data_IF_762102274674
#
_entry.id   IF_762102274674
#
_cell.length_a   1.000
_cell.length_b   1.000
_cell.length_c   1.000
_cell.angle_alpha   90.00
_cell.angle_beta   90.00
_cell.angle_gamma   90.00
#
_symmetry.space_group_name_H-M   'P 1'
#
loop_
_entity.id
_entity.type
_entity.pdbx_description
1 polymer ?
#
# COMPACT_ATOMS: atom_id res chain seq x y z
N UNK A 1 22.01 57.03 1.52
CA UNK A 1 22.40 56.05 0.73
C UNK A 1 22.68 55.29 1.65
N UNK A 2 22.02 54.07 1.85
CA UNK A 2 22.28 52.24 1.82
C UNK A 2 23.47 52.00 2.70
N UNK A 3 22.40 51.14 3.80
CA UNK A 3 22.19 49.69 3.33
C UNK A 3 21.30 48.96 4.79
N UNK A 4 20.32 48.98 4.95
CA UNK A 4 19.53 48.42 6.18
C UNK A 4 19.54 46.54 5.54
N UNK A 5 20.73 45.89 6.47
CA UNK A 5 20.06 44.80 6.31
C UNK A 5 20.84 43.92 7.83
N UNK A 6 20.27 44.58 8.78
CA UNK A 6 20.79 43.97 10.00
C UNK A 6 18.79 42.98 10.46
N UNK A 7 18.11 42.88 9.18
CA UNK A 7 17.19 41.82 9.39
C UNK A 7 16.81 40.75 8.44
N UNK A 8 17.89 39.98 8.25
CA UNK A 8 18.19 39.01 7.20
C UNK A 8 18.40 37.97 8.20
N UNK A 9 19.16 37.51 9.39
CA UNK A 9 19.79 36.78 10.03
C UNK A 9 19.17 35.83 11.23
N UNK A 10 18.23 36.06 11.51
CA UNK A 10 17.30 35.98 12.86
C UNK A 10 16.58 34.33 12.25
N UNK A 11 16.50 34.48 10.82
CA UNK A 11 15.44 33.08 10.27
C UNK A 11 15.99 31.71 9.88
N UNK A 12 17.04 31.39 10.23
CA UNK A 12 17.66 30.36 9.28
C UNK A 12 18.42 29.59 10.39
N UNK A 13 17.21 28.56 11.64
CA UNK A 13 17.30 27.79 12.48
C UNK A 13 16.15 26.65 12.05
N UNK A 14 15.42 27.40 11.48
CA UNK A 14 14.01 26.29 11.39
C UNK A 14 13.91 25.72 9.89
N UNK A 15 14.98 24.97 9.40
CA UNK A 15 14.97 24.13 8.48
C UNK A 15 15.54 22.96 8.68
N UNK A 16 15.61 22.63 9.76
CA UNK A 16 16.02 21.32 10.11
C UNK A 16 14.68 20.58 9.62
N UNK A 17 14.14 20.13 8.70
CA UNK A 17 13.65 19.05 8.10
C UNK A 17 14.41 17.50 9.28
N UNK A 18 13.37 17.33 9.93
CA UNK A 18 13.67 15.87 10.40
C UNK A 18 13.64 14.95 9.16
N UNK A 19 14.88 14.72 9.01
CA UNK A 19 15.29 13.02 8.72
C UNK A 19 14.49 11.99 8.74
N UNK A 20 13.33 11.74 8.58
CA UNK A 20 12.95 10.84 8.46
C UNK A 20 13.62 9.39 9.16
N UNK A 21 13.13 8.54 9.91
CA UNK A 21 14.29 7.23 10.20
C UNK A 21 14.12 6.15 9.81
N UNK A 22 14.79 6.05 8.45
CA UNK A 22 14.93 4.70 7.60
C UNK A 22 14.12 3.78 8.11
N UNK A 23 14.80 3.45 9.19
CA UNK A 23 15.04 2.09 9.98
C UNK A 23 13.44 1.96 9.88
N UNK A 24 13.13 0.54 9.43
CA UNK A 24 11.38 -0.07 9.25
C UNK A 24 11.79 -1.42 10.56
N UNK A 25 11.26 -1.39 11.30
CA UNK A 25 10.91 -2.15 12.09
C UNK A 25 9.71 -3.09 11.39
N UNK A 26 9.73 -4.50 10.74
CA UNK A 26 8.96 -4.95 9.96
C UNK A 26 8.60 -5.83 11.22
N UNK A 27 8.56 -5.93 12.60
CA UNK A 27 7.49 -6.16 13.67
C UNK A 27 6.02 -5.45 13.11
N UNK A 28 6.11 -4.10 12.68
CA UNK A 28 4.63 -3.17 12.45
C UNK A 28 4.47 -4.04 11.54
N UNK A 29 4.56 -4.73 10.39
CA UNK A 29 3.76 -5.11 9.55
C UNK A 29 2.53 -6.01 10.21
N UNK A 30 1.35 -5.57 9.59
CA UNK A 30 -0.08 -6.44 10.71
C UNK A 30 0.24 -8.56 9.95
N UNK A 31 -0.26 -8.60 11.05
CA UNK A 31 -0.06 -10.35 11.29
C UNK A 31 -0.68 -10.99 9.77
N UNK A 32 -0.34 -12.09 9.80
CA UNK A 32 -0.90 -12.91 8.74
C UNK A 32 -2.31 -13.34 9.33
N UNK A 33 -3.36 -12.53 9.02
CA UNK A 33 -4.89 -13.58 9.48
C UNK A 33 -5.87 -14.06 8.18
N UNK A 34 -6.76 -14.38 8.15
CA UNK A 34 -7.24 -14.89 7.60
C UNK A 34 -9.19 -14.64 7.63
N UNK A 35 -9.57 -13.82 8.13
CA UNK A 35 -10.92 -13.06 8.97
C UNK A 35 -11.33 -11.28 8.39
N UNK A 36 -10.72 -11.04 7.15
CA UNK A 36 -10.72 -9.88 6.76
C UNK A 36 -10.77 -8.79 7.92
N UNK A 37 -9.26 -8.79 8.38
CA UNK A 37 -9.23 -7.90 9.00
C UNK A 37 -8.51 -6.53 8.99
N UNK A 38 -9.35 -5.70 7.41
CA UNK A 38 -8.66 -4.80 6.81
C UNK A 38 -7.56 -4.36 7.33
N UNK A 39 -6.71 -5.34 6.67
CA UNK A 39 -5.46 -5.18 6.62
C UNK A 39 -4.35 -5.10 5.42
N UNK A 40 -3.69 -3.67 5.14
CA UNK A 40 -3.00 -4.48 4.19
C UNK A 40 -1.37 -3.37 4.55
N UNK A 41 -0.33 -4.09 3.84
CA UNK A 41 1.06 -3.51 4.17
C UNK A 41 2.25 -4.23 3.25
N UNK A 42 3.22 -2.81 2.90
CA UNK A 42 4.08 -3.84 2.17
C UNK A 42 5.46 -3.18 2.10
N UNK A 43 6.82 -3.73 1.29
CA UNK A 43 7.75 -2.44 1.78
C UNK A 43 7.80 -2.29 0.04
N UNK A 44 8.12 -1.44 -0.44
CA UNK A 44 8.72 -0.88 -1.95
C UNK A 44 10.02 -0.19 -1.35
N UNK A 45 10.95 -1.04 -2.14
CA UNK A 45 12.30 -0.85 -1.88
C UNK A 45 12.98 -0.41 -0.29
N UNK A 46 12.12 -1.31 0.16
CA UNK A 46 12.44 -1.36 1.96
C UNK A 46 11.93 -0.76 3.02
N UNK A 47 10.70 0.57 1.85
CA UNK A 47 10.54 1.56 2.83
C UNK A 47 8.96 1.18 2.76
N UNK A 48 8.38 1.21 4.29
CA UNK A 48 7.04 0.37 4.40
C UNK A 48 6.00 1.48 3.95
N UNK A 49 5.05 0.44 3.91
CA UNK A 49 3.78 1.23 2.75
C UNK A 49 2.43 0.63 3.65
N UNK A 50 1.30 0.98 4.50
CA UNK A 50 0.70 0.83 5.09
C UNK A 50 -0.31 1.15 4.83
N UNK A 51 -1.88 0.40 4.75
CA UNK A 51 -2.91 1.01 4.58
C UNK A 51 -3.87 1.10 5.69
N UNK A 52 -5.08 1.93 5.32
CA UNK A 52 -6.02 2.44 6.54
C UNK A 52 -5.60 3.68 7.06
N UNK A 53 -4.96 4.06 6.81
CA UNK A 53 -4.55 5.74 7.22
C UNK A 53 -5.27 6.74 6.70
N UNK A 54 -5.26 6.46 5.68
CA UNK A 54 -5.22 7.83 4.69
C UNK A 54 -6.81 7.15 3.60
N UNK A 55 -7.61 7.80 4.34
CA UNK A 55 -8.81 7.95 3.05
C UNK A 55 -9.13 9.06 2.14
N UNK A 56 -9.49 8.56 1.10
CA UNK A 56 -9.79 9.19 0.21
C UNK A 56 -11.29 10.17 0.29
N UNK A 57 -11.96 11.06 0.08
CA UNK A 57 -12.89 11.95 -0.02
C UNK A 57 -13.71 11.02 -0.33
N UNK A 58 -13.88 10.17 -1.35
CA UNK A 58 -14.75 9.63 -2.29
C UNK A 58 -14.17 7.54 -2.14
N UNK A 59 -13.29 7.37 -1.04
CA UNK A 59 -12.79 5.94 -1.31
C UNK A 59 -12.72 5.56 0.48
N UNK A 60 -12.54 4.44 0.09
CA UNK A 60 -11.97 3.71 1.82
C UNK A 60 -10.41 3.81 1.35
N UNK A 61 -9.35 3.62 2.11
CA UNK A 61 -7.97 3.19 2.43
C UNK A 61 -7.71 1.85 1.77
N UNK A 62 -8.76 1.39 1.87
CA UNK A 62 -7.95 -0.07 1.49
C UNK A 62 -9.44 -0.74 0.66
N UNK A 63 -9.10 -0.95 -0.75
CA UNK A 63 -10.28 -1.19 -1.75
C UNK A 63 -9.65 -2.33 -2.76
N UNK A 64 -10.65 -3.38 -2.59
CA UNK A 64 -10.11 -4.57 -3.00
C UNK A 64 -12.10 -5.05 -3.62
N UNK A 65 -11.92 -4.69 -5.23
CA UNK A 65 -12.94 -4.63 -6.25
C UNK A 65 -13.24 -5.91 -6.77
N UNK A 66 -13.84 -7.14 -6.86
CA UNK A 66 -13.90 -7.91 -7.46
C UNK A 66 -15.02 -8.19 -8.65
N UNK A 67 -14.56 -8.42 -9.97
CA UNK A 67 -15.45 -7.69 -10.83
C UNK A 67 -16.22 -8.99 -11.37
N UNK A 68 -17.42 -8.83 -12.14
CA UNK A 68 -18.19 -9.39 -13.21
C UNK A 68 -16.91 -10.50 -13.82
N UNK A 69 -15.73 -10.26 -14.62
CA UNK A 69 -14.70 -10.35 -15.10
C UNK A 69 -13.70 -11.83 -14.65
N UNK A 70 -14.11 -11.74 -13.25
CA UNK A 70 -13.01 -12.78 -11.95
C UNK A 70 -12.00 -11.84 -11.90
N UNK A 71 -12.10 -10.51 -12.47
CA UNK A 71 -10.45 -9.77 -12.25
C UNK A 71 -10.97 -9.17 -10.49
N UNK A 72 -9.92 -8.98 -9.80
CA UNK A 72 -9.69 -8.57 -8.27
C UNK A 72 -8.96 -7.22 -8.72
N UNK A 73 -9.57 -6.19 -8.39
CA UNK A 73 -8.98 -4.49 -8.67
C UNK A 73 -8.05 -4.04 -7.53
N UNK A 74 -7.01 -3.69 -6.89
CA UNK A 74 -6.71 -3.42 -5.91
C UNK A 74 -6.18 -1.60 -5.67
N UNK A 75 -6.86 -1.32 -5.05
CA UNK A 75 -6.48 0.10 -4.87
C UNK A 75 -6.17 0.30 -2.99
N UNK A 76 -5.45 0.78 -2.80
CA UNK A 76 -4.26 1.18 -1.72
C UNK A 76 -3.87 2.44 -0.88
N UNK A 77 -4.98 3.40 -0.60
CA UNK A 77 -4.14 5.04 0.11
C UNK A 77 -3.34 4.73 0.94
N UNK A 78 -2.01 4.77 0.58
CA UNK A 78 -1.12 4.72 1.79
C UNK A 78 -0.28 5.98 2.21
N UNK A 79 -0.45 7.21 1.20
CA UNK A 79 -0.41 8.51 1.72
C UNK A 79 -1.46 9.13 1.46
N UNK A 80 -1.43 10.09 1.25
CA UNK A 80 -2.47 11.52 0.85
C UNK A 80 -2.71 11.29 -0.65
N UNK A 81 -1.56 11.58 -1.55
CA UNK A 81 -1.76 11.60 -3.21
C UNK A 81 -0.83 10.34 -3.11
N UNK A 82 -0.78 9.47 -2.60
CA UNK A 82 -0.04 8.12 -2.94
C UNK A 82 -0.58 7.10 -2.73
N UNK A 83 -1.49 5.82 -3.82
CA UNK A 83 -1.83 4.79 -3.89
C UNK A 83 -0.90 3.70 -4.61
N UNK A 84 -1.01 2.54 -4.06
CA UNK A 84 -0.39 1.22 -4.06
C UNK A 84 -1.41 0.14 -4.91
N UNK A 85 -1.39 0.51 -6.01
CA UNK A 85 -3.05 -0.10 -7.35
C UNK A 85 -2.10 -1.55 -7.57
N UNK A 86 -2.76 -2.78 -7.97
CA UNK A 86 -2.51 -3.46 -9.35
C UNK A 86 -4.27 -4.67 -9.63
N UNK A 87 -3.87 -5.64 -10.32
CA UNK A 87 -5.18 -6.44 -10.28
C UNK A 87 -4.34 -7.88 -10.46
N UNK A 88 -5.32 -8.69 -9.98
CA UNK A 88 -5.16 -10.13 -10.07
C UNK A 88 -6.60 -10.91 -10.65
N UNK A 89 -6.03 -12.04 -11.70
CA UNK A 89 -7.19 -12.35 -12.45
C UNK A 89 -7.16 -14.00 -11.80
N UNK A 90 -8.63 -14.01 -11.67
CA UNK A 90 -9.24 -15.40 -10.72
C UNK A 90 -8.26 -15.74 -9.63
N UNK A 91 -8.47 -14.74 -8.64
CA UNK A 91 -7.88 -15.76 -7.47
C UNK A 91 -8.92 -16.48 -7.25
N UNK A 92 -7.55 -17.37 -6.90
CA UNK A 92 -7.79 -19.18 -6.18
C UNK A 92 -6.84 -19.46 -4.55
N UNK A 93 -8.15 -19.59 -3.51
CA UNK A 93 -7.06 -20.07 -2.22
C UNK A 93 -6.09 -21.14 -3.04
N UNK A 94 -5.01 -20.50 -1.69
CA UNK A 94 -3.94 -21.87 -2.06
C UNK A 94 -3.26 -21.98 -3.71
N UNK A 95 -3.55 -20.67 -4.01
CA UNK A 95 -2.46 -20.43 -5.27
C UNK A 95 -2.35 -19.18 -5.68
N UNK A 96 -0.69 -19.76 -6.01
CA UNK A 96 0.18 -18.28 -6.37
C UNK A 96 -0.17 -17.83 -7.41
N UNK A 97 -0.33 -16.90 -8.16
CA UNK A 97 -0.73 -15.97 -9.19
C UNK A 97 -0.14 -14.79 -9.15
N UNK A 98 0.36 -14.38 -10.97
CA UNK A 98 0.44 -13.35 -11.04
C UNK A 98 -0.45 -12.06 -10.67
N UNK A 99 -0.23 -10.96 -10.09
CA UNK A 99 -0.69 -9.69 -10.20
C UNK A 99 0.15 -8.65 -11.34
N UNK A 100 -0.82 -7.74 -12.14
CA UNK A 100 -0.05 -7.19 -12.93
C UNK A 100 -0.72 -5.66 -12.56
N UNK A 101 -0.43 -5.16 -13.57
CA UNK A 101 -0.73 -3.17 -13.83
C UNK A 101 -0.27 -3.38 -11.92
N UNK A 102 1.20 -2.70 -11.99
CA UNK A 102 1.29 -2.95 -10.11
C UNK A 102 1.34 -0.90 -10.62
N UNK A 103 1.15 0.22 -9.77
CA UNK A 103 1.18 1.60 -9.66
C UNK A 103 1.91 1.81 -8.40
N UNK A 104 2.71 2.83 -7.63
CA UNK A 104 2.96 2.75 -6.66
C UNK A 104 2.98 4.67 -7.03
N UNK A 105 1.91 5.40 -6.63
CA UNK A 105 1.40 6.60 -7.23
C UNK A 105 1.35 6.80 -8.81
N UNK A 106 1.96 7.77 -9.54
CA UNK A 106 2.25 7.95 -10.82
C UNK A 106 2.85 7.10 -11.28
N UNK A 107 4.10 5.89 -10.89
CA UNK A 107 5.18 5.21 -11.53
C UNK A 107 4.43 3.57 -11.40
N UNK A 108 4.39 2.86 -12.93
CA UNK A 108 4.31 1.83 -12.94
C UNK A 108 5.31 0.76 -12.36
N UNK A 109 5.37 0.19 -11.28
CA UNK A 109 6.82 -0.99 -11.13
C UNK A 109 6.39 -2.39 -11.93
N UNK A 110 7.37 -3.05 -12.08
CA UNK A 110 7.47 -4.36 -12.46
C UNK A 110 5.99 -5.11 -12.02
N UNK A 111 5.44 -6.18 -12.30
CA UNK A 111 4.70 -7.15 -11.69
C UNK A 111 5.38 -8.19 -11.11
N UNK A 112 4.32 -8.91 -10.03
CA UNK A 112 4.78 -9.95 -9.42
C UNK A 112 3.92 -11.17 -9.62
N UNK A 113 3.89 -11.64 -8.11
CA UNK A 113 3.07 -12.98 -7.57
C UNK A 113 2.56 -12.00 -6.31
N UNK A 114 1.42 -13.12 -5.88
CA UNK A 114 0.72 -13.11 -4.71
C UNK A 114 -0.05 -14.66 -4.52
N UNK A 115 -0.05 -15.23 -3.54
CA UNK A 115 -0.15 -16.48 -3.27
C UNK A 115 -1.10 -15.51 -2.01
N UNK A 116 -2.49 -16.21 -2.69
CA UNK A 116 -3.55 -16.23 -2.01
C UNK A 116 -4.09 -17.32 -0.90
N UNK A 117 -4.25 -16.97 0.11
CA UNK A 117 -4.22 -17.96 1.62
C UNK A 117 -5.67 -17.79 1.99
N UNK A 118 -6.60 -17.29 1.59
CA UNK A 118 -8.09 -17.36 1.50
C UNK A 118 -8.86 -16.67 0.88
N UNK A 119 -9.81 -17.47 0.18
CA UNK A 119 -10.53 -16.90 -1.07
C UNK A 119 -12.05 -16.89 -0.79
N UNK A 120 -12.74 -16.42 0.17
CA UNK A 120 -14.36 -16.85 0.37
C UNK A 120 -15.15 -15.16 -0.22
N UNK A 121 -16.02 -16.21 -1.03
CA UNK A 121 -16.82 -15.13 -1.81
C UNK A 121 -17.98 -15.18 -1.00
N UNK A 122 -18.34 -15.97 0.27
CA UNK A 122 -19.50 -15.96 1.08
C UNK A 122 -19.75 -14.73 1.91
N UNK A 123 -18.03 -15.05 2.62
CA UNK A 123 -17.93 -14.20 3.64
C UNK A 123 -17.19 -12.38 2.74
N UNK A 124 -16.96 -12.29 1.65
CA UNK A 124 -16.00 -11.92 0.78
C UNK A 124 -14.65 -11.21 1.59
N UNK A 125 -14.26 -12.50 1.84
CA UNK A 125 -12.53 -12.09 2.52
C UNK A 125 -11.79 -12.77 1.43
N UNK A 126 -10.63 -11.53 1.19
CA UNK A 126 -9.17 -12.04 0.43
C UNK A 126 -8.44 -11.87 1.63
N UNK A 127 -7.43 -13.42 1.90
CA UNK A 127 -6.04 -12.74 2.38
C UNK A 127 -4.88 -12.99 2.13
N UNK A 128 -3.78 -12.63 1.56
CA UNK A 128 -2.74 -13.25 0.81
C UNK A 128 -1.68 -12.32 1.20
N UNK A 129 -0.07 -12.77 0.33
CA UNK A 129 1.21 -12.65 0.20
C UNK A 129 1.24 -12.16 -1.01
N UNK A 130 2.08 -11.63 -1.13
CA UNK A 130 2.64 -10.57 -2.51
C UNK A 130 3.81 -10.25 -2.45
N UNK A 131 4.50 -10.15 -3.63
CA UNK A 131 5.87 -10.01 -3.83
C UNK A 131 6.32 -9.87 -4.98
N UNK A 132 7.17 -8.98 -5.95
CA UNK A 132 7.94 -8.61 -6.96
C UNK A 132 9.38 -8.11 -7.16
N UNK A 133 9.64 -7.74 -7.31
CA UNK A 133 11.40 -7.48 -8.04
C UNK A 133 11.48 -5.82 -6.46
N UNK A 134 10.77 -4.98 -6.97
CA UNK A 134 10.98 -4.04 -5.61
C UNK A 134 9.56 -3.65 -4.93
N UNK A 135 9.42 -4.78 -4.63
CA UNK A 135 7.99 -5.16 -3.69
C UNK A 135 8.01 -6.33 -2.71
N UNK A 136 8.27 -6.04 -1.71
CA UNK A 136 8.65 -7.28 -0.46
C UNK A 136 7.86 -7.07 0.51
N UNK A 137 7.65 -8.43 1.09
CA UNK A 137 6.82 -8.40 2.77
C UNK A 137 5.51 -8.14 2.50
N UNK A 138 4.62 -8.07 0.99
CA UNK A 138 3.18 -7.39 0.85
C UNK A 138 2.47 -8.55 1.74
N UNK A 139 1.82 -7.80 2.67
CA UNK A 139 0.21 -8.88 2.99
C UNK A 139 -0.70 -8.13 3.23
N UNK A 140 -2.09 -8.90 2.87
CA UNK A 140 -3.54 -8.38 3.25
C UNK A 140 -3.96 -9.14 3.49
N UNK A 141 -5.36 -8.81 4.82
CA UNK A 141 -6.54 -9.36 5.10
C UNK A 141 -7.73 -8.49 4.59
N UNK A 142 -8.71 -9.15 4.31
CA UNK A 142 -9.32 -7.55 3.72
C UNK A 142 -10.83 -8.04 3.73
N UNK A 143 -11.77 -7.43 3.33
CA UNK A 143 -12.92 -7.22 2.82
C UNK A 143 -13.10 -6.91 1.65
N UNK A 144 -13.08 -7.64 0.64
CA UNK A 144 -13.22 -6.92 -0.47
C UNK A 144 -15.13 -7.62 -1.31
N UNK A 145 -15.16 -5.53 -2.46
CA UNK A 145 -16.75 -5.40 -3.03
C UNK A 145 -17.00 -6.27 -4.02
N UNK A 146 -18.31 -6.42 -4.60
CA UNK A 146 -18.27 -7.35 -5.45
C UNK A 146 -19.48 -6.32 -6.83
#
# INVERSE_FOLDING_TARGET
MMKKYIFLLCLLPFLFSCTEDETVDITVMPDETMVGADTFGCLVDGWLYVGGRYNHISSPSINFDYRDDESMQVKVWVKQDLAISFCMEKPEENKEIPYTQFSWGDETLPDGKVFITRFDTNAQVISGRFEGERVTFGRFDVHFNK
#
